data_IF_827366099631
#
_entry.id   IF_827366099631
#
_cell.length_a   1.000
_cell.length_b   1.000
_cell.length_c   1.000
_cell.angle_alpha   90.00
_cell.angle_beta   90.00
_cell.angle_gamma   90.00
#
_symmetry.space_group_name_H-M   'P 1'
#
loop_
_entity.id
_entity.type
_entity.pdbx_description
1 polymer ?
#
# COMPACT_ATOMS: atom_id res chain seq x y z
N UNK A 1 -55.89 66.65 47.18
CA UNK A 1 -55.06 66.20 46.53
C UNK A 1 -54.34 65.49 46.61
N UNK A 2 -54.21 64.48 47.83
CA UNK A 2 -53.36 63.19 47.80
C UNK A 2 -53.94 62.09 46.93
N UNK A 3 -55.05 61.80 46.33
CA UNK A 3 -55.45 60.82 45.66
C UNK A 3 -54.85 61.11 43.72
N UNK A 4 -54.79 62.13 43.18
CA UNK A 4 -54.45 62.67 41.85
C UNK A 4 -52.68 62.43 42.01
N UNK A 5 -51.93 62.32 43.06
CA UNK A 5 -50.49 62.29 43.29
C UNK A 5 -50.33 60.69 43.16
N UNK A 6 -51.29 60.25 43.50
CA UNK A 6 -51.15 58.21 43.78
C UNK A 6 -51.36 58.28 42.57
N UNK A 7 -52.08 57.97 41.69
CA UNK A 7 -52.76 58.09 40.35
C UNK A 7 -51.65 58.36 39.27
N UNK A 8 -51.26 59.45 39.27
CA UNK A 8 -50.23 59.69 38.27
C UNK A 8 -48.45 59.03 38.68
N UNK A 9 -48.72 58.35 39.88
CA UNK A 9 -47.40 57.65 40.07
C UNK A 9 -47.76 56.66 40.15
N UNK A 10 -48.75 55.57 39.83
CA UNK A 10 -49.18 54.26 39.68
C UNK A 10 -49.35 54.54 37.62
N UNK A 11 -49.13 55.64 36.99
CA UNK A 11 -49.03 55.66 35.76
C UNK A 11 -48.33 55.54 35.56
N UNK A 12 -46.89 56.58 35.86
CA UNK A 12 -45.88 56.62 35.49
C UNK A 12 -44.99 55.31 35.90
N UNK A 13 -45.57 54.33 36.86
CA UNK A 13 -45.00 53.04 37.04
C UNK A 13 -45.10 51.83 36.08
N UNK A 14 -46.54 52.22 35.78
CA UNK A 14 -46.78 51.30 34.69
C UNK A 14 -46.17 51.08 33.49
N UNK A 15 -45.97 52.53 32.83
CA UNK A 15 -44.97 52.79 31.49
C UNK A 15 -43.60 52.92 31.88
N UNK A 16 -43.20 52.48 33.01
CA UNK A 16 -41.92 52.52 33.09
C UNK A 16 -41.52 50.70 33.40
N UNK A 17 -42.93 50.34 33.76
CA UNK A 17 -42.35 48.33 33.36
C UNK A 17 -42.81 48.10 32.06
N UNK A 18 -43.57 48.80 31.48
CA UNK A 18 -44.43 48.67 29.91
C UNK A 18 -42.73 48.61 28.99
N UNK A 19 -41.99 49.91 29.33
CA UNK A 19 -40.50 50.50 28.87
C UNK A 19 -39.95 49.37 28.56
N UNK A 20 -39.30 48.97 30.42
CA UNK A 20 -38.44 47.72 30.59
C UNK A 20 -38.91 46.60 30.16
N UNK A 21 -39.78 46.36 30.14
CA UNK A 21 -40.57 44.85 29.09
C UNK A 21 -40.07 44.77 27.65
N UNK A 22 -40.61 46.69 26.74
CA UNK A 22 -40.08 46.15 25.18
C UNK A 22 -38.81 46.24 25.26
N UNK A 23 -38.05 47.15 25.97
CA UNK A 23 -36.46 46.79 25.85
C UNK A 23 -35.80 45.52 25.98
N UNK A 24 -36.16 44.74 27.13
CA UNK A 24 -35.68 43.45 27.47
C UNK A 24 -36.54 42.77 26.07
N UNK A 25 -37.62 42.35 25.90
CA UNK A 25 -38.21 42.00 24.68
C UNK A 25 -37.35 42.11 23.16
N UNK A 26 -36.93 43.35 22.62
CA UNK A 26 -36.00 44.13 21.81
C UNK A 26 -34.75 43.44 21.94
N UNK A 27 -33.98 43.39 22.78
CA UNK A 27 -32.80 42.87 22.88
C UNK A 27 -32.66 41.47 22.57
N UNK A 28 -33.87 40.85 23.23
CA UNK A 28 -33.98 39.17 23.07
C UNK A 28 -33.97 38.77 21.86
N UNK A 29 -34.92 39.71 20.99
CA UNK A 29 -35.24 39.43 19.43
C UNK A 29 -33.97 39.71 18.68
N UNK A 30 -33.43 40.76 19.11
CA UNK A 30 -31.85 41.23 18.35
C UNK A 30 -31.16 40.17 18.10
N UNK A 31 -31.14 39.67 19.38
CA UNK A 31 -30.08 38.43 19.33
C UNK A 31 -30.30 36.89 18.50
N UNK A 32 -31.38 37.20 18.66
CA UNK A 32 -32.45 35.13 18.13
C UNK A 32 -32.17 35.75 16.51
N UNK A 33 -32.07 37.08 15.89
CA UNK A 33 -32.04 37.26 14.66
C UNK A 33 -30.37 37.20 13.80
N UNK A 34 -29.87 37.48 14.88
CA UNK A 34 -28.03 36.99 14.54
C UNK A 34 -27.47 35.68 14.63
N UNK A 35 -28.23 35.12 15.73
CA UNK A 35 -27.88 33.11 15.62
C UNK A 35 -28.15 32.84 14.37
N UNK A 36 -29.36 33.44 13.73
CA UNK A 36 -29.79 32.17 12.42
C UNK A 36 -28.87 32.41 11.62
N UNK A 37 -28.27 33.62 11.38
CA UNK A 37 -27.13 34.44 10.18
C UNK A 37 -25.66 33.16 10.62
N UNK A 38 -26.11 33.24 11.85
CA UNK A 38 -24.13 32.38 11.86
C UNK A 38 -24.76 31.00 11.28
N UNK A 39 -25.80 30.88 11.62
CA UNK A 39 -26.29 28.87 11.00
C UNK A 39 -26.40 28.71 9.53
N UNK A 40 -26.17 29.95 9.16
CA UNK A 40 -26.37 29.90 7.51
C UNK A 40 -24.83 29.87 7.22
N UNK A 41 -24.58 30.77 7.61
CA UNK A 41 -22.60 31.08 7.06
C UNK A 41 -21.83 29.85 7.64
N UNK A 42 -22.16 29.08 8.29
CA UNK A 42 -21.54 27.63 9.13
C UNK A 42 -21.80 26.77 7.99
N UNK A 43 -23.06 26.59 7.37
CA UNK A 43 -23.33 26.01 6.09
C UNK A 43 -22.62 25.81 5.04
N UNK A 44 -22.44 27.16 4.62
CA UNK A 44 -22.04 27.39 3.39
C UNK A 44 -20.16 27.44 3.17
N UNK A 45 -19.62 27.10 4.36
CA UNK A 45 -18.24 27.11 4.93
C UNK A 45 -17.96 25.78 4.77
N UNK A 46 -18.89 24.86 5.61
CA UNK A 46 -19.11 23.58 5.72
C UNK A 46 -18.95 22.70 3.91
N UNK A 47 -19.65 23.82 3.31
CA UNK A 47 -20.07 22.99 2.25
C UNK A 47 -18.88 23.07 1.26
N UNK A 48 -18.05 24.18 1.54
CA UNK A 48 -16.96 24.65 0.49
C UNK A 48 -15.86 23.88 1.17
N UNK A 49 -15.58 23.26 2.40
CA UNK A 49 -14.58 22.56 2.98
C UNK A 49 -14.75 21.39 2.68
N UNK A 50 -16.21 20.61 2.43
CA UNK A 50 -16.40 19.31 2.13
C UNK A 50 -16.06 18.83 0.74
N UNK A 51 -15.72 20.18 -0.23
CA UNK A 51 -15.56 19.65 -1.95
C UNK A 51 -13.93 19.02 -1.43
N UNK A 52 -13.13 20.80 -0.65
CA UNK A 52 -12.02 20.07 -0.92
C UNK A 52 -11.08 18.32 -0.28
N UNK A 53 -11.99 18.64 0.87
CA UNK A 53 -11.52 16.58 1.28
C UNK A 53 -12.24 15.80 0.46
N UNK A 54 -13.50 15.80 -0.13
CA UNK A 54 -13.54 14.94 -0.87
C UNK A 54 -12.90 14.79 -2.86
N UNK A 55 -12.57 15.83 -3.25
CA UNK A 55 -11.62 15.96 -3.89
C UNK A 55 -10.26 15.03 -3.90
N UNK A 56 -9.62 15.58 -2.72
CA UNK A 56 -8.39 14.73 -1.71
C UNK A 56 -8.86 13.10 -1.60
N UNK A 57 -9.80 12.92 -1.18
CA UNK A 57 -10.31 11.76 -0.75
C UNK A 57 -10.62 10.61 -2.24
N UNK A 58 -11.14 11.56 -3.61
CA UNK A 58 -11.36 10.70 -4.71
C UNK A 58 -9.86 10.73 -5.31
N UNK A 59 -8.33 12.02 -5.01
CA UNK A 59 -7.32 11.26 -5.49
C UNK A 59 -6.77 10.11 -4.45
N UNK A 60 -6.90 9.87 -3.20
CA UNK A 60 -6.72 9.14 -3.00
C UNK A 60 -6.93 7.55 -3.17
N UNK A 61 -8.23 7.33 -3.43
CA UNK A 61 -9.05 6.47 -4.27
C UNK A 61 -8.44 6.00 -5.37
N UNK A 62 -8.52 7.45 -6.44
CA UNK A 62 -7.84 6.77 -7.60
C UNK A 62 -6.46 6.24 -7.14
N UNK A 63 -5.58 6.70 -6.52
CA UNK A 63 -3.94 6.28 -6.05
C UNK A 63 -4.07 5.32 -5.88
N UNK A 64 -5.02 4.68 -4.84
CA UNK A 64 -5.42 3.24 -4.34
C UNK A 64 -6.02 1.99 -5.41
N UNK A 65 -6.52 2.49 -6.46
CA UNK A 65 -7.33 1.73 -7.16
C UNK A 65 -5.62 1.63 -8.52
N UNK A 66 -5.14 2.73 -8.82
CA UNK A 66 -3.56 2.60 -9.90
C UNK A 66 -3.40 1.64 -9.04
N UNK A 67 -3.01 1.71 -7.70
CA UNK A 67 -1.59 1.01 -7.09
C UNK A 67 -2.39 -0.50 -7.08
N UNK A 68 -3.60 -0.81 -7.35
CA UNK A 68 -3.98 -2.24 -7.32
C UNK A 68 -4.02 -2.94 -8.73
N UNK A 69 -4.38 -2.07 -9.74
CA UNK A 69 -3.87 -2.18 -10.88
C UNK A 69 -2.35 -2.42 -11.53
N UNK A 70 -1.45 -2.06 -10.78
CA UNK A 70 0.14 -2.22 -11.18
C UNK A 70 0.45 -3.15 -10.57
N UNK A 71 -0.48 -3.57 -9.13
CA UNK A 71 -0.10 -4.88 -8.76
C UNK A 71 -0.37 -6.74 -9.11
N UNK A 72 -1.71 -6.13 -9.93
CA UNK A 72 -2.24 -7.08 -10.64
C UNK A 72 -1.73 -7.35 -12.05
N UNK A 73 -1.09 -6.31 -12.18
CA UNK A 73 -0.02 -6.73 -13.98
C UNK A 73 1.10 -6.82 -13.46
N UNK A 74 1.58 -6.78 -12.27
CA UNK A 74 2.83 -7.10 -11.85
C UNK A 74 3.27 -9.10 -11.33
N UNK A 75 1.98 -9.02 -10.73
CA UNK A 75 1.56 -10.41 -10.63
C UNK A 75 1.61 -11.03 -11.68
N UNK A 76 0.39 -11.10 -12.90
CA UNK A 76 0.42 -11.62 -14.13
C UNK A 76 1.96 -11.70 -14.59
N UNK A 77 2.68 -10.42 -14.60
CA UNK A 77 4.28 -10.52 -15.10
C UNK A 77 4.90 -11.50 -14.40
N UNK A 78 5.12 -11.56 -13.21
CA UNK A 78 5.89 -12.54 -12.40
C UNK A 78 5.26 -14.04 -12.18
N UNK A 79 4.18 -14.41 -12.57
CA UNK A 79 3.63 -15.70 -12.83
C UNK A 79 4.03 -16.11 -14.57
N UNK A 80 3.95 -15.12 -15.52
CA UNK A 80 4.45 -15.59 -16.82
C UNK A 80 6.28 -15.95 -16.59
N UNK A 81 6.95 -15.01 -15.73
CA UNK A 81 7.98 -15.16 -15.52
C UNK A 81 8.85 -16.70 -14.76
N UNK A 82 7.51 -16.79 -14.00
CA UNK A 82 7.47 -18.27 -13.15
C UNK A 82 7.36 -19.60 -14.50
N UNK A 83 6.46 -19.22 -15.08
CA UNK A 83 5.94 -20.06 -16.38
C UNK A 83 7.28 -20.45 -17.22
N UNK A 84 7.60 -19.41 -17.78
CA UNK A 84 9.23 -19.60 -18.20
C UNK A 84 10.54 -20.23 -17.94
N UNK A 85 10.32 -19.78 -15.89
CA UNK A 85 11.46 -20.44 -15.54
C UNK A 85 10.91 -21.91 -15.45
N UNK A 86 9.85 -22.28 -15.43
CA UNK A 86 9.53 -23.56 -15.06
C UNK A 86 9.49 -24.75 -16.18
N UNK A 87 9.67 -24.22 -17.77
CA UNK A 87 10.03 -24.61 -19.03
C UNK A 87 11.32 -24.76 -19.15
N UNK A 88 12.01 -23.45 -18.68
CA UNK A 88 13.87 -23.60 -18.71
C UNK A 88 14.24 -24.78 -17.69
N UNK A 89 13.76 -24.98 -16.92
CA UNK A 89 13.96 -26.20 -15.64
C UNK A 89 13.78 -27.85 -16.58
N UNK A 90 12.31 -27.59 -16.81
CA UNK A 90 12.04 -28.93 -17.91
C UNK A 90 13.14 -29.50 -18.72
N UNK A 91 13.53 -28.22 -20.00
CA UNK A 91 14.52 -28.43 -20.37
C UNK A 91 15.71 -28.88 -20.15
N UNK A 92 16.24 -28.37 -19.20
CA UNK A 92 17.18 -28.48 -17.99
C UNK A 92 17.59 -30.01 -17.83
N UNK A 93 15.89 -30.35 -17.65
CA UNK A 93 16.44 -31.68 -16.68
C UNK A 93 16.28 -33.04 -17.83
N UNK A 94 15.41 -32.30 -18.72
CA UNK A 94 15.69 -33.68 -20.34
C UNK A 94 17.42 -33.55 -20.73
N UNK A 95 18.03 -32.23 -20.51
CA UNK A 95 19.07 -32.32 -21.23
C UNK A 95 20.19 -33.22 -20.33
N UNK A 96 20.16 -33.19 -19.08
CA UNK A 96 20.66 -33.92 -17.81
C UNK A 96 20.27 -35.32 -18.24
N UNK A 97 19.00 -35.82 -18.31
CA UNK A 97 18.88 -37.42 -18.52
C UNK A 97 19.39 -37.73 -19.71
N UNK A 98 19.38 -36.72 -21.09
CA UNK A 98 19.96 -37.46 -21.84
C UNK A 98 21.34 -37.76 -21.97
N UNK A 99 21.84 -36.25 -21.13
CA UNK A 99 23.50 -37.08 -20.89
C UNK A 99 24.18 -38.20 -20.41
N UNK A 100 22.68 -38.76 -19.15
CA UNK A 100 23.04 -40.17 -18.46
C UNK A 100 22.67 -41.07 -19.22
N UNK A 101 21.85 -41.10 -20.00
CA UNK A 101 21.58 -41.77 -21.15
C UNK A 101 22.52 -42.59 -21.98
N UNK A 102 23.18 -41.50 -22.50
CA UNK A 102 24.00 -41.55 -23.30
C UNK A 102 26.00 -42.25 -22.58
N UNK A 103 25.95 -41.81 -21.21
CA UNK A 103 27.02 -42.01 -20.33
C UNK A 103 27.30 -43.40 -20.21
N UNK A 104 25.61 -43.85 -20.06
CA UNK A 104 25.32 -45.67 -19.89
C UNK A 104 25.52 -46.66 -21.13
N UNK A 105 25.23 -45.44 -22.58
CA UNK A 105 25.89 -46.56 -23.31
C UNK A 105 26.84 -46.56 -23.72
N UNK A 106 27.74 -45.42 -23.55
CA UNK A 106 29.40 -45.69 -23.59
C UNK A 106 30.27 -46.59 -22.29
N UNK A 107 29.24 -46.40 -21.39
CA UNK A 107 29.74 -47.54 -20.23
C UNK A 107 29.59 -48.58 -20.89
N UNK A 108 28.01 -49.01 -21.36
CA UNK A 108 28.09 -50.15 -21.55
C UNK A 108 28.78 -51.19 -23.06
N UNK A 109 29.59 -49.93 -23.86
CA UNK A 109 29.82 -50.18 -24.78
C UNK A 109 31.36 -50.72 -24.57
N UNK A 110 31.77 -49.79 -23.15
CA UNK A 110 32.94 -50.05 -22.77
C UNK A 110 32.93 -51.39 -22.30
N UNK A 111 32.38 -51.72 -21.75
CA UNK A 111 32.37 -53.15 -20.74
C UNK A 111 32.19 -54.44 -21.86
N UNK A 112 32.02 -53.86 -23.23
CA UNK A 112 31.42 -55.08 -24.35
C UNK A 112 32.87 -55.13 -25.09
N UNK A 113 34.11 -54.46 -24.77
CA UNK A 113 35.22 -54.01 -25.89
C UNK A 113 36.05 -54.95 -25.50
N UNK A 114 36.21 -56.16 -25.42
CA UNK A 114 37.50 -56.99 -25.60
C UNK A 114 39.17 -56.64 -25.17
N UNK A 115 39.26 -54.99 -26.26
CA UNK A 115 40.25 -54.24 -26.59
C UNK A 115 40.22 -53.58 -25.54
N UNK A 116 39.11 -53.11 -24.51
CA UNK A 116 39.80 -52.50 -23.54
C UNK A 116 41.15 -52.82 -22.93
N UNK A 117 42.16 -51.58 -22.06
CA UNK A 117 42.98 -51.88 -21.65
C UNK A 117 42.47 -52.40 -19.95
N UNK A 118 42.47 -53.62 -20.01
CA UNK A 118 42.65 -54.52 -18.57
C UNK A 118 43.64 -53.79 -17.84
N UNK A 119 43.07 -52.89 -16.53
CA UNK A 119 44.14 -52.81 -15.67
C UNK A 119 44.87 -53.72 -14.63
N UNK A 120 45.86 -54.63 -15.59
CA UNK A 120 46.76 -55.42 -15.12
C UNK A 120 48.35 -54.65 -15.34
N UNK A 121 48.42 -53.71 -15.48
CA UNK A 121 49.59 -53.25 -15.98
C UNK A 121 50.00 -51.93 -15.18
N UNK A 122 50.06 -52.33 -13.62
CA UNK A 122 50.30 -50.96 -12.84
C UNK A 122 51.25 -51.07 -11.61
N UNK A 123 51.71 -52.57 -12.02
CA UNK A 123 52.40 -53.14 -10.76
C UNK A 123 54.12 -53.44 -10.97
N UNK A 124 54.37 -53.00 -12.20
CA UNK A 124 55.51 -52.96 -12.82
C UNK A 124 56.77 -51.70 -13.54
N UNK A 125 57.50 -52.04 -12.59
CA UNK A 125 58.53 -50.33 -13.37
C UNK A 125 57.97 -48.54 -13.12
N UNK A 126 58.24 -48.33 -11.88
CA UNK A 126 59.58 -47.28 -11.76
C UNK A 126 59.88 -47.09 -10.37
N UNK A 127 60.41 -47.82 -9.90
CA UNK A 127 61.50 -48.14 -9.53
C UNK A 127 62.93 -46.55 -9.85
N UNK A 128 63.48 -45.62 -9.67
CA UNK A 128 64.28 -44.75 -9.51
C UNK A 128 63.98 -43.60 -8.85
N UNK A 129 65.43 -43.13 -8.13
CA UNK A 129 65.02 -42.15 -7.05
C UNK A 129 65.69 -40.50 -7.65
N UNK A 130 64.90 -39.42 -7.29
CA UNK A 130 65.23 -38.26 -7.28
C UNK A 130 66.48 -37.86 -7.85
N UNK A 131 66.40 -36.68 -8.56
CA UNK A 131 67.45 -35.13 -7.94
C UNK A 131 66.55 -33.92 -7.85
N UNK A 132 66.37 -33.45 -6.18
CA UNK A 132 66.29 -32.01 -6.02
C UNK A 132 66.98 -31.04 -6.82
N UNK A 133 65.66 -29.90 -7.24
CA UNK A 133 66.41 -28.71 -7.27
C UNK A 133 65.36 -27.61 -7.73
N UNK A 134 64.48 -26.83 -6.55
CA UNK A 134 65.16 -25.34 -6.75
C UNK A 134 64.34 -24.85 -7.83
N UNK A 135 63.66 -23.68 -7.61
CA UNK A 135 63.73 -22.24 -6.97
C UNK A 135 62.93 -21.47 -7.37
N UNK A 136 61.90 -20.91 -5.88
CA UNK A 136 61.14 -19.43 -6.01
C UNK A 136 60.40 -19.61 -6.68
#
# INVERSE_FOLDING_TARGET
MATSTIVLIVIAAVVAILLIAALTWAARNKRNQHRRIEAGKIREDAQQETLYVKQREALAEETAAKARAAQAEADVKAAHASGLQQQAAVHRGEAVTSREHLNEQWDRADTLDPASPTSDTSAVAHDEPQPTAGSR
#
